data_IF_241769415611
#
_entry.id   IF_241769415611
#
_cell.length_a   1.000
_cell.length_b   1.000
_cell.length_c   1.000
_cell.angle_alpha   90.00
_cell.angle_beta   90.00
_cell.angle_gamma   90.00
#
_symmetry.space_group_name_H-M   'P 1'
#
loop_
_entity.id
_entity.type
_entity.pdbx_description
1 polymer ?
#
# COMPACT_ATOMS: atom_id res chain seq x y z
N UNK A 1 10.02 0.32 22.05
CA UNK A 1 8.75 1.62 21.38
C UNK A 1 8.47 1.48 23.53
N UNK A 2 8.24 2.55 24.35
CA UNK A 2 7.22 2.49 25.27
C UNK A 2 6.28 2.78 24.33
N UNK A 3 5.16 1.73 25.42
CA UNK A 3 3.65 1.55 25.33
C UNK A 3 2.75 3.01 24.80
N UNK A 4 3.37 4.21 25.66
CA UNK A 4 2.57 5.00 24.78
C UNK A 4 2.95 5.37 23.70
N UNK A 5 4.54 5.39 23.55
CA UNK A 5 4.44 5.85 22.20
C UNK A 5 3.79 4.95 20.89
N UNK A 6 3.71 3.47 21.33
CA UNK A 6 2.90 2.95 20.52
C UNK A 6 1.73 3.04 20.18
N UNK A 7 1.47 3.30 21.17
CA UNK A 7 -0.32 3.87 21.23
C UNK A 7 -0.67 5.50 20.16
N UNK A 8 0.06 6.56 20.11
CA UNK A 8 0.47 7.21 19.59
C UNK A 8 0.32 6.83 17.98
N UNK A 9 1.94 6.35 18.02
CA UNK A 9 2.14 5.79 16.44
C UNK A 9 0.70 5.14 15.78
N UNK A 10 -0.17 4.01 16.62
CA UNK A 10 -1.30 3.33 16.20
C UNK A 10 -2.43 4.54 16.31
N UNK A 11 -2.62 5.70 16.54
CA UNK A 11 -3.96 6.47 16.27
C UNK A 11 -2.98 7.90 15.16
N UNK A 12 -1.87 7.87 14.93
CA UNK A 12 -1.55 8.57 14.12
C UNK A 12 -1.88 7.78 12.65
N UNK A 13 -1.36 6.77 12.69
CA UNK A 13 -1.52 6.09 11.59
C UNK A 13 -3.30 5.61 10.94
N UNK A 14 -3.99 5.34 12.53
CA UNK A 14 -5.44 5.02 12.58
C UNK A 14 -6.04 6.71 11.59
N UNK A 15 -5.76 7.66 12.18
CA UNK A 15 -6.46 9.00 11.87
C UNK A 15 -6.17 9.55 10.35
N UNK A 16 -4.71 8.78 10.01
CA UNK A 16 -4.31 9.19 8.44
C UNK A 16 -5.34 8.26 7.44
N UNK A 17 -5.36 6.99 8.02
CA UNK A 17 -6.10 6.17 6.99
C UNK A 17 -7.56 6.57 6.69
N UNK A 18 -8.19 7.13 8.30
CA UNK A 18 -9.02 7.74 8.20
C UNK A 18 -9.62 8.66 7.74
N UNK A 19 -9.04 10.01 7.52
CA UNK A 19 -8.89 10.69 6.47
C UNK A 19 -8.87 10.69 4.97
N UNK A 20 -7.38 10.64 4.62
CA UNK A 20 -7.11 10.15 3.52
C UNK A 20 -7.40 8.53 2.84
N UNK A 21 -7.22 7.55 3.77
CA UNK A 21 -7.44 6.20 3.31
C UNK A 21 -8.77 6.40 2.60
N UNK A 22 -10.19 6.35 3.65
CA UNK A 22 -11.49 6.50 3.53
C UNK A 22 -11.91 7.89 2.52
N UNK A 23 -11.33 8.67 2.70
CA UNK A 23 -12.17 9.85 1.77
C UNK A 23 -11.23 9.93 0.54
N UNK A 24 -10.22 9.16 0.14
CA UNK A 24 -9.61 8.87 -1.32
C UNK A 24 -10.43 8.06 -1.46
N UNK A 25 -10.48 7.10 -0.85
CA UNK A 25 -11.68 5.94 -1.49
C UNK A 25 -12.93 6.39 -1.74
N UNK A 26 -13.67 7.13 -1.24
CA UNK A 26 -14.96 7.71 -0.86
C UNK A 26 -14.78 8.95 -2.61
N UNK A 27 -13.18 9.37 -2.88
CA UNK A 27 -13.51 10.12 -4.06
C UNK A 27 -13.15 9.34 -5.41
N UNK A 28 -12.98 8.25 -5.03
CA UNK A 28 -12.41 7.46 -6.13
C UNK A 28 -13.63 6.93 -6.67
N UNK A 29 -14.79 6.31 -5.34
CA UNK A 29 -15.78 5.92 -6.02
C UNK A 29 -16.98 6.67 -6.60
N UNK A 30 -16.73 8.12 -6.01
CA UNK A 30 -17.76 9.25 -6.91
C UNK A 30 -17.23 9.51 -7.82
N UNK A 31 -15.54 9.13 -8.70
CA UNK A 31 -15.30 9.61 -9.88
C UNK A 31 -15.82 8.50 -10.68
N UNK A 32 -15.85 7.28 -9.87
CA UNK A 32 -16.49 5.65 -10.58
C UNK A 32 -18.43 6.53 -11.30
N UNK A 33 -18.82 7.06 -9.77
CA UNK A 33 -20.26 6.89 -10.35
C UNK A 33 -20.40 8.29 -11.14
N UNK A 34 -19.71 9.31 -10.82
CA UNK A 34 -19.57 10.12 -12.01
C UNK A 34 -19.33 9.77 -13.25
N UNK A 35 -18.39 8.92 -13.51
CA UNK A 35 -17.55 8.24 -15.12
C UNK A 35 -16.46 9.67 -15.16
N UNK A 36 -15.80 10.16 -14.29
CA UNK A 36 -15.03 11.15 -14.16
C UNK A 36 -13.32 10.78 -13.66
N UNK A 37 -12.43 10.62 -14.46
CA UNK A 37 -11.12 9.63 -14.39
C UNK A 37 -10.83 11.28 -13.58
N UNK A 38 -10.53 12.25 -13.97
CA UNK A 38 -10.41 13.43 -12.72
C UNK A 38 -10.37 13.21 -11.04
N UNK A 39 -11.72 12.97 -10.65
CA UNK A 39 -12.03 12.36 -9.12
C UNK A 39 -11.53 11.43 -9.12
N UNK A 40 -11.22 10.54 -9.79
CA UNK A 40 -11.04 9.26 -9.30
C UNK A 40 -9.10 9.40 -8.88
N UNK A 41 -8.84 10.31 -9.99
CA UNK A 41 -7.03 10.67 -9.63
C UNK A 41 -7.38 11.33 -8.18
N UNK A 42 -7.84 12.51 -8.27
CA UNK A 42 -8.30 13.23 -7.18
C UNK A 42 -7.75 11.98 -5.49
N UNK A 43 -8.89 10.60 -5.90
CA UNK A 43 -9.09 9.99 -5.01
C UNK A 43 -7.99 9.19 -4.35
N UNK A 44 -7.39 8.59 -5.90
CA UNK A 44 -5.88 8.07 -5.64
C UNK A 44 -4.99 8.92 -5.10
N UNK A 45 -4.81 9.90 -5.47
CA UNK A 45 -3.94 10.88 -5.42
C UNK A 45 -3.62 11.39 -3.54
N UNK A 46 -5.01 11.07 -2.70
CA UNK A 46 -5.16 11.50 -1.52
C UNK A 46 -5.15 9.68 -0.65
N UNK A 47 -4.93 8.53 -1.34
CA UNK A 47 -4.90 7.18 -1.46
C UNK A 47 -3.11 7.09 -0.75
N UNK A 48 -2.44 7.76 -1.90
CA UNK A 48 -0.83 7.78 -2.34
C UNK A 48 -0.56 8.72 -0.74
N UNK A 49 -0.92 9.94 -0.78
CA UNK A 49 -0.97 10.83 0.45
C UNK A 49 -0.78 9.79 1.79
N UNK A 50 -1.45 9.23 1.60
CA UNK A 50 -1.79 8.46 3.38
C UNK A 50 -0.91 7.67 3.17
N UNK A 51 -0.18 6.53 2.33
CA UNK A 51 0.50 6.17 2.21
C UNK A 51 2.03 6.70 2.81
N UNK A 52 2.19 7.90 2.21
CA UNK A 52 3.25 8.61 2.12
C UNK A 52 3.08 9.18 3.87
N UNK A 53 2.38 9.78 3.95
CA UNK A 53 2.18 10.35 5.84
C UNK A 53 2.21 8.61 6.62
N UNK A 54 1.70 7.67 6.66
CA UNK A 54 2.76 6.30 6.84
C UNK A 54 3.40 6.16 7.04
N UNK A 55 4.48 5.78 6.05
CA UNK A 55 5.71 6.28 6.01
C UNK A 55 6.68 6.98 7.23
N UNK A 56 6.14 8.38 6.66
CA UNK A 56 6.46 9.37 7.78
C UNK A 56 6.36 9.12 9.56
N UNK A 57 5.21 8.72 9.31
CA UNK A 57 4.67 8.31 11.34
C UNK A 57 6.05 6.99 11.72
N UNK A 58 6.02 6.18 10.68
CA UNK A 58 6.71 4.97 10.66
C UNK A 58 8.21 5.35 10.88
N UNK A 59 9.18 6.23 10.47
CA UNK A 59 10.36 7.41 10.34
C UNK A 59 10.36 7.75 11.57
N UNK A 60 9.58 8.01 12.00
CA UNK A 60 9.55 9.19 12.91
C UNK A 60 9.28 8.12 14.66
N UNK A 61 8.93 6.97 14.32
CA UNK A 61 9.05 6.10 15.46
C UNK A 61 10.13 4.91 15.42
N UNK A 62 10.64 5.08 13.84
CA UNK A 62 11.45 4.35 13.69
C UNK A 62 10.95 2.92 13.29
N UNK A 63 10.23 2.29 13.08
CA UNK A 63 9.52 1.44 12.80
C UNK A 63 8.93 1.07 11.31
N UNK A 64 8.55 -0.33 11.47
CA UNK A 64 8.07 -0.52 9.90
C UNK A 64 6.51 -0.97 9.94
N UNK A 65 6.52 -1.41 9.10
CA UNK A 65 4.65 -2.00 8.83
C UNK A 65 4.74 -2.84 9.74
N UNK A 66 3.81 -3.20 10.58
CA UNK A 66 3.44 -4.21 11.54
C UNK A 66 2.49 -5.18 10.72
N UNK A 67 2.55 -6.62 10.66
CA UNK A 67 2.32 -7.59 10.14
C UNK A 67 0.66 -7.51 9.98
N UNK A 68 -0.21 -7.42 10.80
CA UNK A 68 -1.71 -6.49 10.88
C UNK A 68 -2.10 -5.72 9.21
N UNK A 69 -0.98 -4.99 10.15
CA UNK A 69 -1.33 -3.45 9.08
C UNK A 69 -0.85 -3.88 7.32
N UNK A 70 0.60 -4.59 7.22
CA UNK A 70 0.55 -5.43 5.68
C UNK A 70 -0.31 -6.60 5.22
N UNK A 71 -0.94 -7.06 6.23
CA UNK A 71 -2.04 -7.99 6.09
C UNK A 71 -3.31 -7.28 5.76
N UNK A 72 -3.71 -6.53 6.22
CA UNK A 72 -4.98 -5.56 5.77
C UNK A 72 -4.85 -4.89 4.46
N UNK A 73 -4.08 -4.22 4.02
CA UNK A 73 -3.10 -3.53 3.05
C UNK A 73 -3.48 -4.67 1.55
N UNK A 74 -2.49 -5.69 2.34
CA UNK A 74 -2.55 -6.68 1.21
C UNK A 74 -4.20 -7.46 0.85
N UNK A 75 -5.03 -7.61 1.72
CA UNK A 75 -6.45 -7.90 1.84
C UNK A 75 -6.98 -6.67 0.91
N UNK A 76 -6.88 -5.45 1.50
CA UNK A 76 -7.77 -4.84 0.63
C UNK A 76 -7.19 -4.46 -0.99
N UNK A 77 -5.87 -4.50 -1.51
CA UNK A 77 -5.37 -4.68 -2.52
C UNK A 77 -6.30 -6.03 -3.37
N UNK A 78 -6.04 -6.74 -2.70
CA UNK A 78 -6.73 -8.16 -3.43
C UNK A 78 -8.49 -8.32 -3.64
N UNK A 79 -8.84 -7.77 -2.31
CA UNK A 79 -10.16 -7.48 -2.88
C UNK A 79 -10.80 -6.52 -4.30
N UNK A 80 -9.83 -5.25 -4.11
CA UNK A 80 -10.29 -4.18 -4.79
C UNK A 80 -9.70 -4.90 -6.36
N UNK A 81 -8.87 -6.08 -6.78
CA UNK A 81 -8.14 -6.39 -7.97
C UNK A 81 -9.20 -7.24 -8.47
N UNK A 82 -9.84 -8.58 -7.57
CA UNK A 82 -10.69 -9.22 -7.97
C UNK A 82 -12.24 -8.39 -8.30
N UNK A 83 -11.98 -7.79 -7.70
CA UNK A 83 -13.45 -6.91 -7.87
C UNK A 83 -13.58 -6.02 -9.30
N UNK A 84 -12.37 -5.10 -9.53
CA UNK A 84 -12.46 -4.99 -10.37
C UNK A 84 -11.79 -5.89 -12.39
N UNK A 85 -11.22 -6.87 -11.69
CA UNK A 85 -11.43 -8.13 -13.20
C UNK A 85 -12.77 -9.03 -13.27
N UNK A 86 -13.46 -8.80 -12.11
CA UNK A 86 -14.82 -8.92 -12.23
C UNK A 86 -15.32 -8.41 -13.00
N UNK A 87 -15.73 -6.93 -12.68
CA UNK A 87 -16.18 -5.79 -13.53
C UNK A 87 -15.66 -5.96 -14.74
N UNK A 88 -14.24 -6.05 -15.06
CA UNK A 88 -13.65 -6.20 -16.18
C UNK A 88 -14.12 -7.14 -17.62
N UNK A 89 -14.29 -8.22 -16.87
CA UNK A 89 -14.96 -9.79 -17.43
C UNK A 89 -16.14 -9.43 -17.90
N UNK A 90 -16.93 -9.01 -17.24
CA UNK A 90 -18.71 -8.68 -17.21
C UNK A 90 -18.67 -7.57 -18.40
N UNK A 91 -17.85 -6.75 -18.83
CA UNK A 91 -17.66 -5.54 -19.61
C UNK A 91 -18.72 -4.21 -19.05
N UNK A 92 -18.43 -4.03 -17.71
CA UNK A 92 -19.20 -3.38 -16.73
C UNK A 92 -18.55 -2.26 -16.48
N UNK A 93 -17.65 -2.15 -16.81
CA UNK A 93 -16.32 -1.18 -16.90
C UNK A 93 -16.53 0.47 -18.06
N UNK A 94 -16.59 1.49 -17.61
CA UNK A 94 -16.44 2.05 -18.72
C UNK A 94 -14.44 3.06 -18.87
N UNK A 95 -14.78 3.26 -19.84
CA UNK A 95 -13.60 3.71 -20.17
C UNK A 95 -12.55 4.54 -19.17
N UNK A 96 -13.47 5.25 -18.44
CA UNK A 96 -13.11 6.39 -17.45
C UNK A 96 -12.88 5.12 -16.14
N UNK A 97 -13.47 4.41 -15.75
CA UNK A 97 -12.97 3.10 -14.87
C UNK A 97 -11.81 2.28 -15.04
N UNK A 98 -12.02 1.97 -16.17
CA UNK A 98 -11.10 1.41 -16.61
C UNK A 98 -9.69 2.08 -15.92
N UNK A 99 -9.13 3.25 -16.80
CA UNK A 99 -8.42 3.71 -16.78
C UNK A 99 -7.59 3.94 -15.40
N UNK A 100 -9.18 4.10 -14.40
CA UNK A 100 -8.73 5.05 -13.42
C UNK A 100 -8.19 3.51 -11.91
N UNK A 101 -8.94 1.98 -12.47
CA UNK A 101 -8.53 1.22 -11.46
C UNK A 101 -7.22 0.73 -11.92
N UNK A 102 -6.64 1.17 -13.72
CA UNK A 102 -5.35 1.00 -14.08
C UNK A 102 -4.56 1.55 -13.15
N UNK A 103 -4.44 3.18 -13.27
CA UNK A 103 -3.73 3.90 -12.54
C UNK A 103 -3.95 3.68 -11.23
N UNK A 104 -4.41 3.26 -10.40
CA UNK A 104 -4.78 2.96 -8.97
C UNK A 104 -3.84 1.67 -8.89
N UNK A 105 -3.52 0.89 -9.48
CA UNK A 105 -2.57 -0.43 -9.30
C UNK A 105 -1.18 0.10 -9.53
N UNK A 106 -1.06 0.56 -11.16
CA UNK A 106 0.00 1.23 -11.53
C UNK A 106 1.02 1.73 -9.59
N UNK A 107 0.31 2.06 -9.23
CA UNK A 107 0.75 3.69 -8.36
C UNK A 107 1.02 2.58 -6.87
N UNK A 108 0.04 1.70 -6.58
CA UNK A 108 -0.09 0.57 -5.23
C UNK A 108 1.63 -0.48 -5.74
N UNK A 109 0.99 -0.53 -6.84
CA UNK A 109 2.61 -1.61 -7.45
C UNK A 109 3.98 -0.73 -7.32
N UNK A 110 3.90 0.60 -7.49
CA UNK A 110 5.04 1.29 -7.06
C UNK A 110 5.19 1.52 -5.68
N UNK A 111 4.30 1.20 -4.59
CA UNK A 111 4.56 1.38 -3.77
C UNK A 111 6.02 0.83 -2.89
N UNK A 112 5.47 -0.49 -3.17
CA UNK A 112 6.89 -1.34 -2.59
C UNK A 112 8.20 -1.05 -2.45
N UNK A 113 8.44 -1.44 -3.65
CA UNK A 113 9.69 -0.57 -4.31
C UNK A 113 10.47 0.57 -4.08
N UNK A 114 9.21 1.72 -3.87
CA UNK A 114 9.81 3.05 -2.58
C UNK A 114 9.67 2.67 -1.63
N UNK A 115 9.10 1.54 -1.31
CA UNK A 115 9.45 1.63 0.71
C UNK A 115 9.76 1.14 0.65
N UNK A 116 10.64 -0.07 -0.08
CA UNK A 116 11.66 -0.77 -0.11
C UNK A 116 13.24 0.21 -0.04
N UNK A 117 13.32 1.15 -0.76
CA UNK A 117 14.24 2.15 -1.35
C UNK A 117 14.15 3.16 -0.31
N UNK A 118 13.39 3.43 0.42
CA UNK A 118 13.67 4.67 1.44
C UNK A 118 13.97 3.97 2.75
N UNK A 119 13.31 2.81 3.04
CA UNK A 119 13.67 1.92 4.22
C UNK A 119 15.60 1.39 4.62
N UNK A 120 15.73 1.13 3.52
CA UNK A 120 17.13 -0.09 3.58
C UNK A 120 17.72 0.30 2.19
N UNK A 121 17.70 1.31 1.38
CA UNK A 121 18.71 2.12 0.76
C UNK A 121 18.65 1.19 -0.38
N UNK A 122 18.60 1.94 -1.73
CA UNK A 122 18.91 1.02 -3.09
C UNK A 122 19.76 -0.32 -2.84
N UNK A 123 20.80 -0.47 -2.21
CA UNK A 123 22.17 -1.34 -1.92
C UNK A 123 21.48 -1.94 -1.44
N UNK A 124 20.49 -1.79 0.29
CA UNK A 124 20.22 -3.04 1.06
C UNK A 124 19.38 -3.78 0.79
N UNK A 125 17.81 -3.16 -0.33
CA UNK A 125 16.91 -3.84 -1.00
C UNK A 125 17.29 -5.01 -1.16
N UNK A 126 18.64 -5.16 -2.06
CA UNK A 126 19.04 -6.61 -2.89
C UNK A 126 19.39 -7.39 -1.69
N UNK A 127 20.18 -7.22 -0.58
CA UNK A 127 21.12 -7.94 0.38
C UNK A 127 20.37 -8.76 1.17
N UNK A 128 18.56 -8.27 0.98
CA UNK A 128 17.71 -9.00 2.04
C UNK A 128 16.79 -10.50 0.91
N UNK A 129 17.26 -10.41 0.03
CA UNK A 129 17.25 -11.28 -1.06
C UNK A 129 18.10 -12.49 -1.23
N UNK A 130 18.85 -11.98 -0.95
CA UNK A 130 19.86 -13.49 -0.80
C UNK A 130 19.64 -14.48 0.29
N UNK A 131 18.85 -15.10 0.36
CA UNK A 131 19.32 -16.83 1.50
C UNK A 131 20.11 -17.07 1.64
N UNK A 132 21.10 -17.06 2.52
CA UNK A 132 22.57 -17.66 2.77
C UNK A 132 21.77 -19.53 3.05
N UNK A 133 22.58 -20.10 1.76
CA UNK A 133 22.21 -21.42 1.69
C UNK A 133 22.71 -21.94 3.01
N UNK A 134 21.75 -22.50 4.08
CA UNK A 134 22.77 -23.34 5.23
C UNK A 134 23.75 -24.19 4.92
N UNK A 135 25.12 -24.03 5.05
CA UNK A 135 26.22 -24.72 5.12
C UNK A 135 26.04 -25.85 6.48
N UNK A 136 25.17 -27.35 5.33
CA UNK A 136 25.14 -28.05 6.09
C UNK A 136 26.04 -28.77 6.06
N UNK A 137 26.85 -28.28 7.51
CA UNK A 137 27.82 -29.11 8.21
C UNK A 137 28.15 -30.51 7.75
N UNK A 138 28.80 -30.96 6.87
CA UNK A 138 29.66 -32.16 6.78
C UNK A 138 30.75 -31.68 7.72
N UNK A 139 30.87 -32.21 8.85
CA UNK A 139 31.65 -32.80 9.88
C UNK A 139 31.17 -34.58 10.10
N UNK A 140 31.06 -34.68 9.10
CA UNK A 140 31.96 -36.71 9.30
C UNK A 140 33.27 -36.81 10.40
N UNK A 141 33.38 -37.87 11.70
CA UNK A 141 34.18 -38.51 12.47
C UNK A 141 34.72 -37.96 13.14
#
# INVERSE_FOLDING_TARGET
MSKSAMVERDLLVFSIWAVLGFGGLALLLEGFSRDSYAVSVAGIAAIVAGFAAHFVVNAIFDTGFKQGEAALGIGVFGIVVAVFIASWATGGLSASDYWSGLTLFAVLALGLPIYLSTRYGLRGAFSHFHVRHADSGNSDR
#
